data_IF_322437660402
#
_entry.id   IF_322437660402
#
_cell.length_a   1.000
_cell.length_b   1.000
_cell.length_c   1.000
_cell.angle_alpha   90.00
_cell.angle_beta   90.00
_cell.angle_gamma   90.00
#
_symmetry.space_group_name_H-M   'P 1'
#
loop_
_entity.id
_entity.type
_entity.pdbx_description
1 polymer ?
#
# COMPACT_ATOMS: atom_id res chain seq x y z
N UNK A 1 -14.32 13.26 -27.57
CA UNK A 1 -13.26 12.99 -26.88
C UNK A 1 -13.57 12.21 -25.45
N UNK A 2 -13.16 10.36 -25.59
CA UNK A 2 -13.47 9.88 -23.91
C UNK A 2 -12.65 10.24 -23.15
N UNK A 3 -12.91 10.61 -22.07
CA UNK A 3 -11.96 10.68 -20.92
C UNK A 3 -11.50 9.68 -20.13
N UNK A 4 -10.12 9.62 -19.60
CA UNK A 4 -10.04 8.28 -18.95
C UNK A 4 -9.82 8.67 -18.09
N UNK A 5 -9.92 8.08 -16.60
CA UNK A 5 -9.67 8.17 -15.54
C UNK A 5 -9.15 7.17 -14.96
N UNK A 6 -8.46 7.01 -14.31
CA UNK A 6 -7.42 6.59 -13.16
C UNK A 6 -8.02 6.61 -11.88
N UNK A 7 -8.34 5.28 -10.78
CA UNK A 7 -8.94 5.48 -9.76
C UNK A 7 -7.83 4.62 -8.97
N UNK A 8 -7.31 4.60 -8.10
CA UNK A 8 -5.96 4.46 -7.29
C UNK A 8 -6.53 4.50 -5.55
N UNK A 9 -6.49 3.35 -5.10
CA UNK A 9 -6.48 2.55 -3.88
C UNK A 9 -5.35 2.80 -3.22
N UNK A 10 -5.10 3.96 -2.19
CA UNK A 10 -4.23 3.96 -1.58
C UNK A 10 -4.07 2.66 -0.10
N UNK A 11 -2.82 2.78 0.27
CA UNK A 11 -2.51 1.74 1.48
C UNK A 11 -2.47 0.65 1.30
N UNK A 12 -2.97 -0.44 0.24
CA UNK A 12 -2.91 -1.75 0.37
C UNK A 12 -1.59 -2.18 0.66
N UNK A 13 -1.66 -3.17 1.70
CA UNK A 13 -0.70 -3.15 2.31
C UNK A 13 -0.53 -3.15 3.62
N UNK A 14 -1.71 -1.69 3.83
CA UNK A 14 -1.35 -1.66 5.47
C UNK A 14 -1.84 -2.54 6.15
N UNK A 15 -3.26 -3.14 6.14
CA UNK A 15 -3.44 -4.20 7.18
C UNK A 15 -4.13 -5.12 5.97
N UNK A 16 -4.67 -6.39 6.82
CA UNK A 16 -5.46 -7.76 6.13
C UNK A 16 -6.87 -6.96 5.32
N UNK A 17 -7.47 -5.99 6.80
CA UNK A 17 -8.49 -4.94 6.46
C UNK A 17 -8.87 -4.53 5.16
N UNK A 18 -7.92 -3.49 5.31
CA UNK A 18 -7.56 -2.68 4.17
C UNK A 18 -7.84 -3.45 2.32
N UNK A 19 -6.49 -4.26 2.88
CA UNK A 19 -6.33 -5.14 1.20
C UNK A 19 -7.74 -5.47 0.88
N UNK A 20 -8.66 -6.14 2.13
CA UNK A 20 -9.77 -6.91 1.74
C UNK A 20 -10.90 -5.77 1.57
N UNK A 21 -11.03 -4.23 1.65
CA UNK A 21 -11.71 -3.45 1.41
C UNK A 21 -11.23 -2.91 -0.24
N UNK A 22 -9.60 -2.53 -0.66
CA UNK A 22 -9.11 -2.62 -1.60
C UNK A 22 -9.74 -3.90 -2.84
N UNK A 23 -9.78 -5.05 -2.63
CA UNK A 23 -10.10 -6.20 -3.42
C UNK A 23 -11.73 -5.95 -3.58
N UNK A 24 -12.16 -6.14 -2.48
CA UNK A 24 -14.11 -6.00 -2.87
C UNK A 24 -14.38 -4.95 -3.61
N UNK A 25 -13.64 -3.36 -3.71
CA UNK A 25 -13.85 -1.80 -4.61
C UNK A 25 -13.42 -2.88 -6.07
N UNK A 26 -12.29 -3.12 -5.71
CA UNK A 26 -11.80 -3.83 -7.63
C UNK A 26 -12.77 -4.40 -7.71
N UNK A 27 -13.33 -5.92 -7.15
CA UNK A 27 -14.09 -6.68 -8.11
C UNK A 27 -15.56 -5.83 -8.57
N UNK A 28 -15.70 -4.70 -7.95
CA UNK A 28 -16.76 -3.93 -8.24
C UNK A 28 -16.53 -3.12 -9.28
N UNK A 29 -15.41 -3.12 -10.05
CA UNK A 29 -15.08 -2.44 -10.87
C UNK A 29 -15.26 -0.94 -10.79
N UNK A 30 -15.14 -0.54 -9.44
CA UNK A 30 -14.75 0.95 -8.89
C UNK A 30 -13.68 1.77 -9.21
N UNK A 31 -12.56 0.80 -9.44
CA UNK A 31 -10.90 1.24 -9.24
C UNK A 31 -10.44 0.30 -10.28
N UNK A 32 -8.88 0.42 -10.47
CA UNK A 32 -8.51 -0.07 -11.59
C UNK A 32 -6.85 -0.18 -11.34
N UNK A 33 -6.07 0.55 -9.83
CA UNK A 33 -4.67 0.94 -9.67
C UNK A 33 -4.94 0.40 -7.90
N UNK A 34 -3.57 0.17 -7.34
CA UNK A 34 -3.62 0.44 -6.12
C UNK A 34 -2.20 0.39 -6.09
N UNK A 35 -2.14 1.32 -4.69
CA UNK A 35 -0.46 1.67 -4.16
C UNK A 35 -0.12 0.59 -3.01
N UNK A 36 1.09 0.09 -3.33
CA UNK A 36 1.15 -0.88 -2.45
C UNK A 36 2.18 -0.64 -1.16
N UNK A 37 2.19 -0.38 0.22
CA UNK A 37 3.01 -0.48 1.30
C UNK A 37 3.83 -1.66 1.57
N UNK A 38 5.32 -1.59 1.08
CA UNK A 38 5.75 -2.68 0.96
C UNK A 38 6.24 -3.40 2.17
N UNK A 39 6.50 -2.28 3.00
CA UNK A 39 6.84 -2.22 5.01
C UNK A 39 5.82 -2.19 5.95
N UNK A 40 4.28 -2.37 5.36
CA UNK A 40 3.63 -2.65 6.64
C UNK A 40 2.91 -4.21 7.03
N UNK A 41 2.38 -4.66 7.66
CA UNK A 41 2.09 -5.65 8.25
C UNK A 41 0.97 -6.32 7.33
N UNK A 42 0.10 -5.44 6.52
CA UNK A 42 -0.73 -6.34 5.77
C UNK A 42 0.15 -6.50 3.86
N UNK A 43 1.65 -6.60 3.98
CA UNK A 43 2.09 -6.43 2.36
C UNK A 43 1.89 -8.08 2.39
N UNK A 44 2.48 -9.32 2.88
CA UNK A 44 2.38 -10.54 2.55
C UNK A 44 1.14 -11.02 2.21
N UNK A 45 0.22 -10.57 2.93
CA UNK A 45 -1.29 -10.43 2.33
C UNK A 45 -1.43 -10.02 0.69
N UNK A 46 -0.96 -8.75 0.27
CA UNK A 46 -1.12 -7.59 -0.71
C UNK A 46 -0.53 -8.10 -1.64
N UNK A 47 0.59 -8.66 -1.46
CA UNK A 47 1.48 -9.70 -2.48
C UNK A 47 0.69 -10.86 -3.00
N UNK A 48 0.02 -11.64 -1.78
CA UNK A 48 -0.97 -13.19 -2.50
C UNK A 48 -1.85 -12.21 -3.43
N UNK A 49 -2.53 -11.19 -2.71
CA UNK A 49 -3.53 -10.79 -3.48
C UNK A 49 -3.76 -10.23 -5.04
N UNK A 50 -2.16 -9.47 -5.23
CA UNK A 50 -1.90 -8.77 -6.09
C UNK A 50 -1.47 -10.16 -6.97
N UNK A 51 -0.39 -10.95 -6.64
CA UNK A 51 -0.71 -12.32 -7.73
C UNK A 51 -1.90 -13.24 -8.27
N UNK A 52 -2.72 -12.92 -7.67
CA UNK A 52 -4.34 -13.92 -7.94
C UNK A 52 -4.99 -12.99 -8.40
N UNK A 53 -5.05 -11.36 -8.34
CA UNK A 53 -5.88 -10.58 -9.34
C UNK A 53 -5.11 -9.74 -10.12
N UNK A 54 -4.87 -10.37 -11.33
CA UNK A 54 -3.05 -10.08 -12.09
C UNK A 54 -4.22 -8.56 -13.21
N UNK A 55 -5.17 -8.56 -12.89
CA UNK A 55 -5.97 -6.83 -13.56
C UNK A 55 -6.23 -6.01 -12.93
N UNK A 56 -5.71 -6.42 -11.70
CA UNK A 56 -5.73 -4.75 -10.51
C UNK A 56 -3.94 -4.77 -10.96
N UNK A 57 -4.42 -3.21 -11.55
CA UNK A 57 -2.47 -2.61 -11.56
C UNK A 57 -2.33 -2.51 -9.94
N UNK A 58 -1.37 -2.90 -9.72
CA UNK A 58 -0.25 -2.90 -8.69
C UNK A 58 1.29 -1.64 -8.98
N UNK A 59 0.82 -0.79 -7.74
CA UNK A 59 2.43 0.40 -7.74
C UNK A 59 3.07 0.19 -6.28
N UNK A 60 3.84 1.55 -6.24
CA UNK A 60 4.41 1.29 -5.23
C UNK A 60 4.23 2.83 -4.44
N UNK A 61 3.70 2.40 -3.18
CA UNK A 61 3.17 3.44 -2.39
C UNK A 61 4.72 3.82 -1.15
N UNK A 62 5.30 4.83 -1.69
CA UNK A 62 6.29 5.20 -1.18
C UNK A 62 6.01 5.79 0.26
N UNK A 63 6.60 4.69 1.13
CA UNK A 63 6.42 5.47 2.55
C UNK A 63 7.63 5.36 3.47
N UNK A 64 7.73 7.05 4.02
CA UNK A 64 8.63 7.50 5.12
C UNK A 64 8.29 7.85 6.41
N UNK A 65 7.10 7.41 6.87
CA UNK A 65 6.66 7.98 7.61
C UNK A 65 5.79 6.88 8.85
N UNK A 66 5.59 5.64 7.76
CA UNK A 66 5.26 4.71 8.84
C UNK A 66 5.48 3.58 9.13
N UNK A 67 5.54 3.07 9.96
CA UNK A 67 5.83 1.35 10.58
C UNK A 67 7.05 1.64 10.26
N UNK A 68 8.19 0.54 10.63
CA UNK A 68 9.20 -0.03 10.52
C UNK A 68 9.93 0.03 9.01
N UNK A 69 11.11 0.95 8.69
CA UNK A 69 11.84 1.03 7.78
C UNK A 69 12.33 -0.86 7.43
N UNK A 70 12.66 -0.64 5.90
CA UNK A 70 13.43 -2.00 5.54
C UNK A 70 14.87 -1.86 5.98
N UNK A 71 15.37 -0.81 5.66
CA UNK A 71 17.11 -0.99 6.08
C UNK A 71 17.11 -0.90 7.37
N UNK A 72 16.28 -0.11 8.29
CA UNK A 72 16.32 0.04 9.97
C UNK A 72 16.96 1.50 10.39
N UNK A 73 18.03 1.53 11.14
CA UNK A 73 17.69 2.74 11.69
C UNK A 73 19.03 4.31 10.18
N UNK A 74 18.37 5.22 10.66
CA UNK A 74 18.53 6.59 9.86
C UNK A 74 18.39 7.37 10.01
N UNK A 75 18.61 8.42 9.21
CA UNK A 75 18.30 10.31 9.51
C UNK A 75 16.69 10.10 9.45
N UNK A 76 15.77 9.24 9.10
CA UNK A 76 14.68 9.53 9.08
C UNK A 76 13.55 8.22 10.39
N UNK A 77 14.73 7.24 11.08
CA UNK A 77 13.82 6.65 11.69
C UNK A 77 14.56 6.64 13.21
N UNK A 78 14.24 6.38 14.05
CA UNK A 78 14.49 6.11 15.59
C UNK A 78 15.32 5.28 15.47
N UNK A 79 16.02 4.40 16.96
CA UNK A 79 17.21 3.69 17.55
C UNK A 79 16.50 2.66 16.89
N UNK A 80 15.19 1.92 16.87
CA UNK A 80 14.49 0.82 16.75
C UNK A 80 14.24 0.68 15.24
N UNK A 81 14.67 1.46 14.27
CA UNK A 81 14.26 1.46 12.42
C UNK A 81 12.78 1.91 12.10
N UNK A 82 11.99 2.36 13.16
CA UNK A 82 10.47 3.44 13.09
C UNK A 82 10.67 4.24 12.36
N UNK A 83 10.05 4.49 11.22
CA UNK A 83 10.10 5.62 11.56
C UNK A 83 9.47 7.04 12.01
N UNK A 84 10.10 7.92 12.14
CA UNK A 84 9.78 9.33 12.42
C UNK A 84 8.04 9.94 12.00
N UNK A 85 7.14 9.49 13.20
CA UNK A 85 6.05 10.38 12.84
C UNK A 85 5.99 11.53 12.68
N UNK A 86 5.50 13.23 11.83
CA UNK A 86 5.61 14.38 11.42
C UNK A 86 5.23 14.81 12.66
N UNK A 87 6.15 15.27 13.57
CA UNK A 87 5.73 16.15 14.98
C UNK A 87 4.09 16.73 15.25
N UNK A 88 3.74 16.24 16.14
CA UNK A 88 2.52 16.82 17.31
C UNK A 88 3.67 17.62 18.17
#
# INVERSE_FOLDING_TARGET
MNNKYIICADDFGLTKSVNKAVIDVFKKNNLTHASLMVNMPGKDDAFRLAKIYKNLNVGLHFNINEGKSLYGKSSLTNSEGVFFHGKN
#
